data_IF_957086628203
#
_entry.id   IF_957086628203
#
_cell.length_a   1.000
_cell.length_b   1.000
_cell.length_c   1.000
_cell.angle_alpha   90.00
_cell.angle_beta   90.00
_cell.angle_gamma   90.00
#
_symmetry.space_group_name_H-M   'P 1'
#
loop_
_entity.id
_entity.type
_entity.pdbx_description
1 polymer ?
#
# COMPACT_ATOMS: atom_id res chain seq x y z
N UNK A 1 11.13 -0.58 7.69
CA UNK A 1 10.62 -1.58 6.40
C UNK A 1 10.13 -0.24 5.48
N UNK A 2 11.37 -0.79 4.51
CA UNK A 2 11.29 -0.07 3.27
C UNK A 2 10.59 -0.14 2.20
N UNK A 3 9.52 0.39 1.57
CA UNK A 3 8.57 0.18 0.40
C UNK A 3 9.04 1.10 -0.60
N UNK A 4 9.20 0.40 -1.82
CA UNK A 4 9.80 0.57 -3.58
C UNK A 4 8.52 0.60 -4.51
N UNK A 5 7.71 1.58 -4.75
CA UNK A 5 6.77 1.91 -5.36
C UNK A 5 6.66 2.10 -7.07
N UNK A 6 6.81 1.43 -7.50
CA UNK A 6 7.28 1.59 -9.05
C UNK A 6 6.23 1.69 -10.05
N UNK A 7 5.87 2.84 -10.56
CA UNK A 7 4.76 3.08 -11.70
C UNK A 7 5.18 2.97 -12.63
N UNK A 8 4.60 2.08 -12.94
CA UNK A 8 5.27 1.75 -14.78
C UNK A 8 4.35 2.99 -15.63
N UNK A 9 4.98 2.84 -17.72
CA UNK A 9 4.32 3.80 -18.68
C UNK A 9 2.83 3.36 -18.54
N UNK A 10 2.13 2.23 -18.24
CA UNK A 10 0.40 1.75 -18.10
C UNK A 10 -0.12 2.50 -16.60
N UNK A 11 0.68 3.27 -15.89
CA UNK A 11 -0.19 3.11 -14.60
C UNK A 11 -0.97 3.45 -14.75
N UNK A 12 -2.20 3.15 -14.40
CA UNK A 12 -3.72 4.11 -13.79
C UNK A 12 -4.21 5.22 -15.27
N UNK A 13 -4.19 3.92 -15.69
CA UNK A 13 -4.68 4.38 -17.45
C UNK A 13 -6.03 5.17 -17.58
N UNK A 14 -5.80 5.92 -17.99
CA UNK A 14 -7.29 6.96 -18.65
C UNK A 14 -8.13 6.38 -19.67
N UNK A 15 -9.14 6.86 -19.53
CA UNK A 15 -10.29 6.20 -21.21
C UNK A 15 -9.95 6.00 -22.26
N UNK A 16 -8.86 7.24 -22.21
CA UNK A 16 -7.99 7.27 -23.81
C UNK A 16 -6.96 6.30 -23.57
N UNK A 17 -6.49 5.82 -22.91
CA UNK A 17 -5.13 4.79 -22.55
C UNK A 17 -3.88 5.89 -22.61
N UNK A 18 -4.15 6.88 -21.87
CA UNK A 18 -2.92 7.61 -21.03
C UNK A 18 -2.62 7.18 -19.46
N UNK A 19 -1.16 7.21 -19.40
CA UNK A 19 -0.83 6.88 -18.50
C UNK A 19 -1.33 8.18 -16.94
N UNK A 20 -1.76 8.16 -16.25
CA UNK A 20 -2.04 8.75 -15.05
C UNK A 20 -1.29 8.63 -13.68
N UNK A 21 -1.35 9.83 -12.98
CA UNK A 21 -0.99 9.50 -11.29
C UNK A 21 -1.95 9.04 -10.52
N UNK A 22 -1.25 8.46 -9.52
CA UNK A 22 -2.62 7.65 -8.59
C UNK A 22 -1.96 7.82 -7.08
N UNK A 23 -2.64 8.07 -6.34
CA UNK A 23 -2.66 7.51 -4.57
C UNK A 23 -2.12 7.22 -4.41
N UNK A 24 -1.81 6.46 -3.20
CA UNK A 24 -1.48 5.58 -2.62
C UNK A 24 -1.34 5.64 -1.22
N UNK A 25 -2.01 4.87 -0.38
CA UNK A 25 -2.41 4.83 0.90
C UNK A 25 -1.39 3.88 1.62
N UNK A 26 -1.10 4.43 2.89
CA UNK A 26 -0.08 3.57 3.55
C UNK A 26 -0.33 2.88 5.27
N UNK A 27 -1.30 2.28 5.37
CA UNK A 27 -1.81 2.24 6.59
C UNK A 27 -0.97 1.34 7.88
N UNK A 28 -0.93 1.81 8.84
CA UNK A 28 -0.14 0.82 9.90
C UNK A 28 -1.50 0.31 11.05
N UNK A 29 -1.76 -1.15 11.04
CA UNK A 29 -2.61 -1.58 11.81
C UNK A 29 -2.73 -2.83 12.45
N UNK A 30 -2.88 -2.95 13.46
CA UNK A 30 -3.03 -3.89 14.37
C UNK A 30 -3.61 -5.38 14.04
N UNK A 31 -5.12 -5.09 13.14
CA UNK A 31 -5.09 -6.62 12.51
C UNK A 31 -5.37 -5.86 11.23
N UNK A 32 -5.86 -6.85 10.63
CA UNK A 32 -5.63 -6.64 8.84
C UNK A 32 -7.11 -7.19 8.54
N UNK A 33 -8.13 -7.48 9.16
CA UNK A 33 -9.73 -8.16 8.86
C UNK A 33 -10.25 -7.13 8.36
N UNK A 34 -10.15 -6.46 8.74
CA UNK A 34 -11.11 -5.15 8.57
C UNK A 34 -10.51 -4.46 7.21
N UNK A 35 -9.59 -4.25 7.27
CA UNK A 35 -9.03 -3.80 6.01
C UNK A 35 -8.92 -4.44 4.44
N UNK A 36 -8.69 -6.04 4.91
CA UNK A 36 -9.02 -6.75 3.89
C UNK A 36 -10.95 -7.05 3.43
N UNK A 37 -11.59 -6.79 4.32
CA UNK A 37 -13.19 -7.09 3.99
C UNK A 37 -13.76 -5.66 3.23
N UNK A 38 -12.92 -4.54 3.73
CA UNK A 38 -13.96 -3.20 3.48
C UNK A 38 -13.60 -2.90 2.17
N UNK A 39 -15.21 -2.65 1.44
CA UNK A 39 -14.63 -2.35 0.16
C UNK A 39 -14.30 -1.07 -0.20
N UNK A 40 -13.65 -0.57 -1.30
CA UNK A 40 -13.11 0.31 -1.85
C UNK A 40 -13.58 1.56 -1.24
N UNK A 41 -14.87 1.59 -2.05
CA UNK A 41 -15.74 3.03 -1.67
C UNK A 41 -15.78 3.37 -0.32
N UNK A 42 -15.75 2.04 0.71
CA UNK A 42 -15.90 2.46 2.15
C UNK A 42 -14.22 2.94 2.90
N UNK A 43 -13.40 2.53 1.67
CA UNK A 43 -12.19 2.81 2.25
C UNK A 43 -11.91 4.19 2.31
N UNK A 44 -12.02 4.45 0.65
CA UNK A 44 -11.57 5.67 0.15
C UNK A 44 -12.20 6.34 1.06
N UNK A 45 -13.64 6.74 1.07
CA UNK A 45 -14.54 8.02 2.21
C UNK A 45 -14.39 7.77 3.27
N UNK A 46 -14.41 7.13 3.68
CA UNK A 46 -14.19 6.90 5.08
C UNK A 46 -13.63 5.79 5.97
N UNK A 47 -12.37 5.86 5.35
CA UNK A 47 -11.05 4.57 6.26
C UNK A 47 -11.06 4.79 7.58
N UNK A 48 -11.05 6.16 8.03
CA UNK A 48 -10.91 5.86 10.04
C UNK A 48 -12.11 5.18 10.29
N UNK A 49 -13.39 4.87 9.95
CA UNK A 49 -14.42 4.81 10.56
C UNK A 49 -14.67 3.29 9.93
N UNK A 50 -14.50 2.76 9.10
CA UNK A 50 -14.04 1.43 8.73
C UNK A 50 -13.05 1.15 9.18
N UNK A 51 -12.33 1.11 9.43
CA UNK A 51 -10.72 0.55 10.23
C UNK A 51 -10.97 0.68 11.87
N UNK A 52 -11.49 1.73 12.15
CA UNK A 52 -11.84 1.82 13.78
C UNK A 52 -10.45 1.71 14.66
N UNK A 53 -10.24 0.77 15.22
CA UNK A 53 -9.26 1.14 16.34
C UNK A 53 -8.46 -0.21 15.65
N UNK A 54 -8.39 -0.62 14.83
CA UNK A 54 -7.44 -1.42 13.77
C UNK A 54 -6.32 -0.38 13.22
N UNK A 55 -6.75 1.02 12.96
CA UNK A 55 -5.94 1.93 12.35
C UNK A 55 -5.11 2.13 13.69
N UNK A 56 -3.72 2.22 13.40
CA UNK A 56 -2.53 3.12 14.09
C UNK A 56 -2.59 4.24 13.51
N UNK A 57 -1.88 4.55 12.42
CA UNK A 57 -1.02 5.46 11.33
C UNK A 57 -1.85 5.26 10.30
N UNK A 58 -1.18 6.47 9.20
CA UNK A 58 -1.80 6.44 8.05
C UNK A 58 -1.00 7.59 7.28
N UNK A 59 -0.39 7.35 6.38
CA UNK A 59 0.27 7.85 5.09
C UNK A 59 -0.06 7.69 4.25
N UNK A 60 0.38 9.40 3.20
CA UNK A 60 -0.38 8.92 1.86
C UNK A 60 0.60 9.87 1.12
N UNK A 61 0.75 8.83 -0.16
CA UNK A 61 1.75 9.79 -1.19
C UNK A 61 1.26 9.47 -2.45
N UNK A 62 1.99 9.51 -3.82
CA UNK A 62 1.71 9.73 -5.08
C UNK A 62 2.30 9.17 -5.84
N UNK A 63 1.88 8.37 -6.72
CA UNK A 63 3.34 7.82 -7.79
C UNK A 63 2.90 8.13 -9.13
N UNK A 64 4.01 8.24 -9.50
CA UNK A 64 4.05 8.94 -11.39
C UNK A 64 4.42 8.02 -11.99
N UNK A 65 3.73 8.03 -13.40
CA UNK A 65 4.11 6.79 -14.34
C UNK A 65 5.83 7.22 -14.68
N UNK A 66 6.23 6.13 -14.85
CA UNK A 66 7.74 5.66 -15.25
C UNK A 66 8.62 6.16 -13.69
N UNK A 67 8.25 6.58 -12.90
CA UNK A 67 9.10 6.75 -11.51
C UNK A 67 8.60 5.85 -10.55
N UNK A 68 9.77 6.24 -9.27
CA UNK A 68 9.88 4.80 -8.28
C UNK A 68 9.68 6.00 -6.78
N UNK A 69 8.53 5.47 -6.38
CA UNK A 69 9.15 6.10 -4.44
C UNK A 69 9.44 5.28 -3.68
N UNK A 70 10.48 5.93 -3.09
CA UNK A 70 10.39 4.86 -1.85
C UNK A 70 9.70 5.93 -0.62
N UNK A 71 9.50 4.84 0.07
CA UNK A 71 8.84 5.58 1.38
C UNK A 71 9.12 4.36 2.75
N UNK A 72 9.50 5.01 3.51
CA UNK A 72 10.17 4.35 4.83
C UNK A 72 9.26 4.30 6.06
N UNK A 73 8.39 3.34 6.72
CA UNK A 73 7.74 3.12 7.80
C UNK A 73 8.64 2.50 8.83
N UNK A 74 8.09 3.23 9.85
CA UNK A 74 8.79 3.05 10.96
C UNK A 74 7.79 2.49 12.11
N UNK A 75 7.68 0.71 11.84
CA UNK A 75 6.92 0.24 13.06
C UNK A 75 7.43 -0.52 13.77
N UNK A 76 6.28 -0.11 15.13
CA UNK A 76 6.95 -0.94 16.45
C UNK A 76 6.00 -1.67 17.32
N UNK A 77 6.29 -3.06 16.97
CA UNK A 77 5.87 -4.11 17.09
C UNK A 77 5.36 -3.93 19.04
N UNK A 78 5.99 -3.40 19.69
CA UNK A 78 5.60 -3.33 21.18
C UNK A 78 4.27 -2.05 20.99
N UNK A 79 4.00 -1.32 20.30
CA UNK A 79 2.60 -0.88 20.05
C UNK A 79 1.62 -1.26 19.18
N UNK A 80 1.68 -1.93 19.13
CA UNK A 80 0.86 -3.59 18.36
C UNK A 80 0.89 -3.36 16.89
N UNK A 81 1.86 -2.69 16.28
CA UNK A 81 1.61 -2.48 14.48
C UNK A 81 2.09 -3.98 13.86
N UNK A 82 1.64 -4.45 13.50
CA UNK A 82 1.24 -5.84 13.64
C UNK A 82 1.46 -5.89 11.74
N UNK A 83 0.73 -5.00 11.29
CA UNK A 83 0.13 -4.84 9.36
C UNK A 83 0.77 -4.10 8.48
N UNK A 84 1.02 -3.68 7.73
CA UNK A 84 0.69 -2.71 6.52
C UNK A 84 -0.52 -3.04 5.45
N UNK A 85 -1.05 -2.19 5.57
CA UNK A 85 -2.32 -2.35 4.38
C UNK A 85 -1.38 -1.18 3.25
N UNK A 86 -1.54 -1.82 1.97
CA UNK A 86 -1.27 -0.93 1.08
C UNK A 86 -2.56 -1.11 0.19
N UNK A 87 -3.22 0.69 0.06
CA UNK A 87 -4.13 1.14 -0.89
C UNK A 87 -4.12 1.71 -2.11
N UNK A 88 -4.19 1.37 -3.39
CA UNK A 88 -3.92 2.23 -4.33
C UNK A 88 -5.33 3.00 -5.00
N UNK A 89 -5.20 4.48 -4.97
CA UNK A 89 -6.62 4.87 -5.75
C UNK A 89 -6.35 5.16 -6.95
N UNK A 90 -6.43 3.57 -7.99
CA UNK A 90 -6.97 3.16 -9.43
C UNK A 90 -8.27 3.83 -9.41
N UNK A 91 -8.34 4.56 -10.79
CA UNK A 91 -9.39 5.23 -11.49
C UNK A 91 -10.56 3.85 -11.94
N UNK A 92 -10.21 2.96 -12.47
CA UNK A 92 -10.90 1.34 -12.16
C UNK A 92 -10.57 0.36 -11.83
N UNK A 93 -10.62 0.35 -10.07
CA UNK A 93 -10.72 -0.09 -9.41
C UNK A 93 -10.92 -1.98 -9.39
N UNK A 94 -12.21 -1.81 -9.70
CA UNK A 94 -12.94 -3.50 -9.71
C UNK A 94 -11.77 -4.03 -11.04
N UNK A 95 -11.38 -3.31 -11.75
CA UNK A 95 -10.32 -3.81 -12.89
C UNK A 95 -8.77 -5.30 -12.45
N UNK A 96 -8.53 -4.80 -11.43
CA UNK A 96 -7.25 -5.50 -10.80
C UNK A 96 -7.09 -5.53 -9.20
N UNK A 97 -6.54 -5.70 -8.53
CA UNK A 97 -5.32 -5.84 -6.98
C UNK A 97 -5.53 -4.51 -7.03
N UNK A 98 -6.30 -3.84 -5.94
CA UNK A 98 -6.13 -2.08 -5.08
C UNK A 98 -5.49 -2.21 -3.82
N UNK A 99 -5.53 -3.21 -3.14
CA UNK A 99 -4.75 -3.20 -1.80
C UNK A 99 -4.14 -4.42 -1.83
N UNK A 100 -3.07 -4.34 -0.73
CA UNK A 100 -2.38 -5.58 -0.03
C UNK A 100 -1.80 -5.58 1.06
N UNK A 101 -1.78 -6.65 1.89
CA UNK A 101 -1.74 -6.49 2.90
C UNK A 101 -0.36 -6.48 3.42
N UNK A 102 1.00 -6.22 4.30
CA UNK A 102 2.14 -7.10 4.57
C UNK A 102 1.88 -7.43 5.80
N UNK A 103 2.57 -8.57 6.38
CA UNK A 103 2.46 -8.78 7.85
C UNK A 103 3.91 -8.17 8.40
N UNK A 104 3.84 -7.29 9.77
CA UNK A 104 5.37 -7.13 10.21
C UNK A 104 5.55 -8.31 10.92
N UNK A 105 6.85 -8.42 10.40
CA UNK A 105 7.57 -9.89 11.00
C UNK A 105 8.08 -9.36 12.70
N UNK A 106 7.99 -10.36 13.15
CA UNK A 106 9.32 -9.93 14.73
C UNK A 106 10.02 -10.35 14.33
N UNK A 107 10.88 -9.58 14.88
CA UNK A 107 12.56 -9.04 14.66
C UNK A 107 13.18 -9.68 15.69
N UNK A 108 13.82 -11.14 15.31
CA UNK A 108 15.33 -11.54 16.17
C UNK A 108 16.12 -10.69 16.41
N UNK A 109 16.92 -10.49 17.10
CA UNK A 109 17.89 -9.60 17.87
C UNK A 109 18.79 -9.84 16.94
N UNK A 110 19.00 -10.14 15.88
CA UNK A 110 19.73 -10.07 14.52
C UNK A 110 19.45 -9.33 13.24
N UNK A 111 18.07 -9.28 13.08
CA UNK A 111 17.12 -8.54 11.97
C UNK A 111 17.45 -7.36 12.53
N UNK A 112 18.43 -6.52 11.82
CA UNK A 112 19.22 -5.39 12.53
C UNK A 112 18.90 -5.04 10.13
N UNK A 113 17.88 -4.36 10.14
CA UNK A 113 17.88 -3.81 8.64
C UNK A 113 16.22 -3.99 8.96
N UNK A 114 15.98 -3.48 7.67
CA UNK A 114 14.47 -3.17 7.37
C UNK A 114 14.04 -3.89 6.05
N UNK A 115 12.90 -4.62 6.14
CA UNK A 115 13.03 -5.30 4.91
C UNK A 115 12.11 -4.45 4.28
N UNK A 116 12.88 -4.96 3.09
CA UNK A 116 12.40 -4.18 1.64
C UNK A 116 11.48 -5.12 1.24
N UNK A 117 10.33 -4.28 0.77
CA UNK A 117 9.69 -4.60 -0.56
C UNK A 117 9.34 -3.64 -1.44
N UNK A 118 9.33 -4.46 -2.65
CA UNK A 118 9.20 -3.82 -4.34
C UNK A 118 7.47 -3.85 -4.44
N UNK A 119 6.96 -3.09 -5.09
CA UNK A 119 6.32 -3.16 -5.68
C UNK A 119 5.85 -2.37 -7.09
N UNK A 120 5.30 -3.39 -7.93
CA UNK A 120 5.12 -2.50 -9.45
C UNK A 120 3.30 -2.16 -9.64
N UNK A 121 3.32 -1.03 -9.77
CA UNK A 121 1.91 -0.28 -10.12
C UNK A 121 1.37 -0.35 -11.63
N UNK A 122 0.87 -0.84 -12.83
CA UNK A 122 0.86 -1.35 -13.94
C UNK A 122 -0.82 -1.69 -14.46
N UNK A 123 -1.32 -0.41 -15.24
CA UNK A 123 -2.76 -0.63 -15.43
C UNK A 123 -3.40 0.02 -14.14
N UNK A 124 -4.76 -1.22 -13.85
CA UNK A 124 -5.08 -0.90 -13.11
C UNK A 124 -5.33 -2.15 -11.63
N UNK A 125 -3.82 -2.31 -11.14
CA UNK A 125 -3.16 -3.20 -10.43
C UNK A 125 -2.24 -2.79 -10.01
N UNK A 126 -1.71 -3.58 -8.53
CA UNK A 126 -0.28 -3.14 -7.59
C UNK A 126 0.01 -5.08 -7.27
N UNK A 127 1.33 -5.35 -7.86
CA UNK A 127 1.44 -6.50 -7.34
C UNK A 127 2.98 -6.38 -6.97
N UNK A 128 3.41 -7.15 -5.71
CA UNK A 128 4.95 -7.60 -5.13
C UNK A 128 5.96 -8.11 -6.41
N UNK A 129 6.70 -7.43 -6.76
CA UNK A 129 7.95 -7.92 -7.33
C UNK A 129 8.99 -8.33 -6.51
N UNK A 130 9.86 -9.36 -7.18
CA UNK A 130 11.26 -9.00 -6.48
C UNK A 130 11.80 -7.70 -6.65
N UNK A 131 12.94 -7.74 -5.39
CA UNK A 131 13.56 -5.93 -5.29
C UNK A 131 14.89 -6.31 -6.17
N UNK A 132 15.10 -4.95 -6.87
CA UNK A 132 16.92 -5.63 -7.95
C UNK A 132 17.47 -5.70 -7.25
#
# INVERSE_FOLDING_TARGET
>A
MRLALKGTNRLNLTESGQPAPTSVRIYTLRESQRFQKATYKDLKDKDTAELGDDLIHRDELTVQPEESQQFEVIVDREKEEKFIGIMVLFRQYPKGVWRLTIPVEEKGIFSIGAQKFTFELTDHTIRQIEPD
#
